data_IF_156930401944
#
_entry.id   IF_156930401944
#
_cell.length_a   1.000
_cell.length_b   1.000
_cell.length_c   1.000
_cell.angle_alpha   90.00
_cell.angle_beta   90.00
_cell.angle_gamma   90.00
#
_symmetry.space_group_name_H-M   'P 1'
#
loop_
_entity.id
_entity.type
_entity.pdbx_description
1 polymer ?
#
# COMPACT_ATOMS: atom_id res chain seq x y z
N UNK A 1 22.31 7.63 8.71
CA UNK A 1 21.25 7.46 9.48
C UNK A 1 19.87 8.20 8.09
N UNK A 2 19.60 7.03 7.82
CA UNK A 2 18.64 7.49 5.91
C UNK A 2 17.54 8.56 6.54
N UNK A 3 17.44 9.64 5.79
CA UNK A 3 15.89 10.21 6.32
C UNK A 3 15.11 9.75 5.76
N UNK A 4 14.29 9.16 6.44
CA UNK A 4 13.16 8.14 6.08
C UNK A 4 11.84 9.03 5.89
N UNK A 5 11.84 10.49 5.80
CA UNK A 5 10.62 11.32 6.10
C UNK A 5 9.60 11.49 5.14
N UNK A 6 9.92 10.69 3.98
CA UNK A 6 8.84 10.64 2.70
C UNK A 6 8.30 9.39 2.79
N UNK A 7 9.00 8.24 3.29
CA UNK A 7 8.13 6.78 3.81
C UNK A 7 7.16 7.46 5.41
N UNK A 8 8.11 8.58 6.20
CA UNK A 8 7.09 8.25 7.05
C UNK A 8 6.06 9.02 6.80
N UNK A 9 6.03 10.39 5.76
CA UNK A 9 4.86 11.43 5.59
C UNK A 9 4.11 10.13 4.13
N UNK A 10 4.35 9.08 4.17
CA UNK A 10 3.04 8.72 3.07
C UNK A 10 2.37 7.77 4.14
N UNK A 11 3.00 7.21 4.85
CA UNK A 11 2.35 5.95 6.07
C UNK A 11 1.41 7.22 6.53
N UNK A 12 1.65 8.00 7.29
CA UNK A 12 1.34 9.33 7.96
C UNK A 12 -0.13 9.28 6.92
N UNK A 13 -0.10 10.13 6.02
CA UNK A 13 -1.16 10.52 4.76
C UNK A 13 -2.45 9.30 4.96
N UNK A 14 -1.72 8.07 4.90
CA UNK A 14 -2.92 6.93 4.69
C UNK A 14 -3.68 6.81 6.27
N UNK A 15 -2.66 7.11 6.86
CA UNK A 15 -3.13 7.16 8.63
C UNK A 15 -4.02 7.90 8.92
N UNK A 16 -3.63 9.28 8.83
CA UNK A 16 -4.39 10.34 9.10
C UNK A 16 -6.20 10.27 8.45
N UNK A 17 -6.07 9.58 6.97
CA UNK A 17 -7.33 9.32 5.89
C UNK A 17 -7.74 8.80 6.93
N UNK A 18 -7.67 7.55 7.16
CA UNK A 18 -8.37 6.30 7.69
C UNK A 18 -9.09 6.70 9.30
N UNK A 19 -8.34 7.49 9.82
CA UNK A 19 -8.86 7.76 11.04
C UNK A 19 -9.52 8.95 11.29
N UNK A 20 -9.36 9.70 10.09
CA UNK A 20 -10.36 11.21 10.67
C UNK A 20 -11.54 10.42 9.82
N UNK A 21 -11.53 9.10 8.76
CA UNK A 21 -12.67 8.65 7.75
C UNK A 21 -13.11 9.72 7.08
N UNK A 22 -11.66 10.57 6.80
CA UNK A 22 -12.55 11.61 5.47
C UNK A 22 -13.04 10.96 4.30
N UNK A 23 -14.21 11.95 4.00
CA UNK A 23 -15.21 11.47 2.94
C UNK A 23 -14.44 11.79 1.06
N UNK A 24 -13.30 12.39 1.34
CA UNK A 24 -12.82 12.54 0.18
C UNK A 24 -11.53 11.25 -0.66
N UNK A 25 -11.61 10.65 -1.50
CA UNK A 25 -10.92 9.23 -1.59
C UNK A 25 -9.46 10.36 -1.41
N UNK A 26 -8.62 9.05 -1.16
CA UNK A 26 -7.19 9.66 -0.96
C UNK A 26 -6.65 8.53 -2.45
N UNK A 27 -5.99 9.40 -3.12
CA UNK A 27 -5.05 9.53 -4.17
C UNK A 27 -3.25 9.54 -4.10
N UNK A 28 -2.69 8.50 -3.88
CA UNK A 28 -1.26 8.52 -3.27
C UNK A 28 -0.32 8.27 -4.34
N UNK A 29 0.79 8.86 -4.71
CA UNK A 29 1.80 8.17 -5.84
C UNK A 29 2.72 8.37 -4.75
N UNK A 30 3.73 6.97 -4.68
CA UNK A 30 4.85 7.40 -3.92
C UNK A 30 6.08 6.45 -4.96
N UNK A 31 6.86 7.32 -5.49
CA UNK A 31 8.05 6.86 -6.21
C UNK A 31 9.09 6.83 -5.65
N UNK A 32 10.38 6.01 -6.22
CA UNK A 32 11.47 6.10 -5.65
C UNK A 32 12.17 5.01 -6.42
N UNK A 33 14.36 5.42 -6.42
CA UNK A 33 14.48 4.54 -7.37
C UNK A 33 14.56 2.90 -6.77
N UNK A 34 15.27 2.00 -7.16
CA UNK A 34 15.08 0.52 -6.69
C UNK A 34 16.53 0.83 -5.25
N UNK A 35 15.63 -0.05 -4.63
CA UNK A 35 15.92 -0.01 -3.29
C UNK A 35 15.87 0.73 -2.42
N UNK A 36 15.08 1.92 -2.21
CA UNK A 36 15.05 2.63 -1.51
C UNK A 36 13.96 2.63 -0.27
N UNK A 37 13.59 1.28 0.25
CA UNK A 37 12.87 0.77 0.77
C UNK A 37 11.29 0.78 0.45
N UNK A 38 10.72 1.40 -0.89
CA UNK A 38 9.59 1.29 -0.83
C UNK A 38 8.06 0.08 -0.74
N UNK A 39 9.19 -1.04 -0.49
CA UNK A 39 8.06 -2.43 0.28
C UNK A 39 8.06 -2.26 1.40
N UNK A 40 8.96 -1.50 2.22
CA UNK A 40 8.88 -0.99 3.49
C UNK A 40 7.75 -0.43 3.83
N UNK A 41 6.90 0.89 2.75
CA UNK A 41 6.26 1.04 2.88
C UNK A 41 4.91 0.96 2.92
N UNK A 42 5.08 -0.61 1.85
CA UNK A 42 3.50 -1.55 1.76
C UNK A 42 3.44 -1.87 2.94
N UNK A 43 4.52 -2.65 3.39
CA UNK A 43 4.13 -3.28 4.75
C UNK A 43 4.22 -2.75 6.05
N UNK A 44 4.24 -1.08 6.30
CA UNK A 44 3.87 -0.35 7.34
C UNK A 44 2.30 -0.42 7.25
N UNK A 45 1.74 0.03 5.80
CA UNK A 45 0.62 0.11 6.06
C UNK A 45 -0.56 -1.17 6.07
N UNK A 46 0.09 -1.81 6.02
CA UNK A 46 -0.55 -3.57 6.12
C UNK A 46 -0.58 -3.32 7.57
N UNK A 47 0.39 -3.41 8.45
CA UNK A 47 0.23 -3.13 10.03
C UNK A 47 -0.45 -2.45 10.75
N UNK A 48 -0.43 -1.39 9.51
CA UNK A 48 -1.43 0.04 10.18
C UNK A 48 -3.02 -0.83 10.20
N UNK A 49 -3.38 -0.90 9.02
CA UNK A 49 -4.38 -1.78 9.24
C UNK A 49 -4.77 -2.81 9.91
N UNK A 50 -3.80 -3.81 10.43
CA UNK A 50 -4.08 -4.80 11.37
C UNK A 50 -4.30 -4.52 12.78
N UNK A 51 -3.51 -2.91 13.01
CA UNK A 51 -3.36 -2.64 14.32
C UNK A 51 -4.49 -1.96 14.35
N UNK A 52 -5.09 -1.58 13.32
CA UNK A 52 -6.45 -0.65 13.52
C UNK A 52 -7.48 -2.20 13.78
N UNK A 53 -7.30 -3.41 13.34
CA UNK A 53 -8.33 -4.27 13.46
C UNK A 53 -9.24 -4.14 11.88
N UNK A 54 -8.92 -3.29 11.23
CA UNK A 54 -9.70 -3.11 9.86
C UNK A 54 -9.16 -3.97 8.43
N UNK A 55 -8.27 -4.82 8.75
CA UNK A 55 -6.99 -5.42 8.13
C UNK A 55 -8.25 -6.23 6.14
N UNK A 56 -9.25 -6.86 7.02
CA UNK A 56 -10.11 -7.07 5.41
C UNK A 56 -10.57 -6.15 4.96
N UNK A 57 -10.40 -4.61 5.39
CA UNK A 57 -10.51 -3.50 4.47
C UNK A 57 -9.97 -3.03 3.21
N UNK A 58 -7.84 -3.89 3.77
CA UNK A 58 -7.26 -3.35 2.78
C UNK A 58 -6.89 -4.47 1.44
N UNK A 59 -7.16 -3.89 0.06
CA UNK A 59 -6.76 -4.86 -1.05
C UNK A 59 -5.37 -4.27 -1.33
N UNK A 60 -4.59 -5.20 -1.95
CA UNK A 60 -3.19 -5.39 -2.38
C UNK A 60 -3.20 -5.63 -3.82
N UNK A 61 -2.50 -5.17 -4.82
CA UNK A 61 -2.30 -5.72 -6.32
C UNK A 61 -1.11 -5.30 -6.30
N UNK A 62 -1.06 -6.20 -7.63
CA UNK A 62 0.38 -5.62 -8.79
C UNK A 62 0.39 -5.69 -9.67
N UNK A 63 1.27 -5.29 -10.65
CA UNK A 63 1.14 -5.78 -11.93
C UNK A 63 0.89 -7.24 -12.52
N UNK A 64 2.73 -7.93 -11.83
CA UNK A 64 2.63 -9.17 -12.06
C UNK A 64 2.82 -9.94 -11.09
N UNK A 65 2.36 -11.83 -11.34
CA UNK A 65 2.28 -12.54 -10.10
C UNK A 65 3.35 -12.98 -9.39
N UNK A 66 4.59 -12.51 -10.25
CA UNK A 66 5.91 -12.39 -8.86
C UNK A 66 5.54 -11.55 -7.73
N UNK A 67 5.34 -10.21 -8.49
CA UNK A 67 4.88 -8.76 -7.64
C UNK A 67 3.82 -8.80 -6.80
N UNK A 68 3.09 -9.48 -7.07
CA UNK A 68 1.86 -10.17 -5.80
C UNK A 68 1.97 -11.12 -4.89
N UNK A 69 3.10 -11.87 -5.42
CA UNK A 69 3.30 -12.86 -4.24
C UNK A 69 4.50 -12.41 -3.40
N UNK A 70 5.08 -11.38 -3.42
CA UNK A 70 5.95 -10.54 -2.78
C UNK A 70 5.06 -9.39 -2.07
N UNK A 71 3.69 -9.17 -1.78
CA UNK A 71 2.89 -8.28 -1.16
C UNK A 71 2.09 -9.18 -0.84
N UNK A 72 2.19 -10.43 -0.98
CA UNK A 72 1.18 -11.50 -0.54
C UNK A 72 -0.55 -10.88 -0.71
N UNK A 73 -0.22 -9.91 -2.30
CA UNK A 73 -1.73 -9.95 -2.47
C UNK A 73 -2.17 -10.14 -4.05
N UNK A 74 -2.97 -9.92 -5.09
CA UNK A 74 -3.06 -10.56 -6.16
C UNK A 74 -2.33 -9.58 -6.91
N UNK A 75 -2.76 -10.29 -8.33
CA UNK A 75 -2.62 -9.69 -9.82
C UNK A 75 -3.61 -8.49 -10.31
N UNK A 76 -3.55 -7.19 -10.54
CA UNK A 76 -4.43 -6.33 -10.64
C UNK A 76 -5.69 -7.16 -11.51
N UNK A 77 -5.17 -7.70 -12.72
CA UNK A 77 -6.58 -8.74 -13.38
C UNK A 77 -7.01 -9.36 -12.57
N UNK A 78 -6.46 -10.27 -11.56
CA UNK A 78 -7.44 -11.08 -10.49
C UNK A 78 -8.27 -10.33 -9.40
N UNK A 79 -7.71 -9.52 -9.09
CA UNK A 79 -8.03 -8.23 -7.83
C UNK A 79 -9.73 -7.36 -8.20
N UNK A 80 -9.75 -7.29 -9.84
CA UNK A 80 -10.74 -7.01 -10.28
C UNK A 80 -11.62 -7.34 -11.69
N UNK A 81 -10.90 -8.79 -11.58
CA UNK A 81 -11.75 -9.33 -12.58
C UNK A 81 -11.81 -9.13 -14.10
N UNK A 82 -10.45 -8.59 -14.09
CA UNK A 82 -10.44 -8.27 -15.77
C UNK A 82 -9.59 -9.16 -16.68
N UNK A 83 -9.68 -9.84 -17.88
CA UNK A 83 -9.48 -10.18 -18.35
C UNK A 83 -7.97 -9.91 -18.66
N UNK A 84 -6.94 -11.13 -18.71
CA UNK A 84 -5.46 -10.88 -18.98
C UNK A 84 -5.25 -10.65 -20.69
N UNK A 85 -4.75 -9.65 -21.19
CA UNK A 85 -4.40 -9.33 -22.59
C UNK A 85 -3.31 -9.92 -23.02
#
# INVERSE_FOLDING_TARGET
>A
VGNNTEQTRAVRAIGEHVILRDEKQLLLYVSGTGGTGKSHVIRTVIRLFEKLGIKDQLLLSAPTGCAAVLINGYTIHALTMLPQS
#
